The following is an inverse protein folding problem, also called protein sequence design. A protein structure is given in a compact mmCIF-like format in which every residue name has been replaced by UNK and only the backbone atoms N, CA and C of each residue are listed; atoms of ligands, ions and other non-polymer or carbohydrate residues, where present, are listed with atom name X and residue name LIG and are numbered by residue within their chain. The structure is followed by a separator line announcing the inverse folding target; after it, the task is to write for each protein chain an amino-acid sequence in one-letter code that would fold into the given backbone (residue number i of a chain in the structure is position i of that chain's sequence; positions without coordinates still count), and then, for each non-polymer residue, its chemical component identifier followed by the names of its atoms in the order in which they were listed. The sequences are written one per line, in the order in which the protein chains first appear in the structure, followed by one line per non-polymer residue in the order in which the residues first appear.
data_IF_832123609639
#
_entry.id   IF_832123609639
#
_cell.length_a   1.000
_cell.length_b   1.000
_cell.length_c   1.000
_cell.angle_alpha   90.00
_cell.angle_beta   90.00
_cell.angle_gamma   90.00
#
_symmetry.space_group_name_H-M   'P 1'
#
loop_
_entity.id
_entity.type
_entity.pdbx_description
1 polymer ?
#
# COMPACT_ATOMS: atom_id res chain seq x y z
N UNK A 1 31.99 -8.08 -14.08
CA UNK A 1 30.99 -7.35 -14.41
C UNK A 1 29.77 -8.22 -12.72
N UNK A 2 29.89 -7.49 -12.11
CA UNK A 2 29.09 -7.71 -10.47
C UNK A 2 27.83 -7.35 -10.32
N UNK A 3 26.55 -8.09 -10.62
CA UNK A 3 25.87 -7.25 -11.12
C UNK A 3 25.55 -7.52 -9.39
N UNK A 4 24.73 -6.03 -8.64
CA UNK A 4 24.87 -5.99 -7.11
C UNK A 4 23.39 -6.41 -6.64
N UNK A 5 23.75 -7.93 -6.53
CA UNK A 5 22.55 -8.61 -5.69
C UNK A 5 21.71 -8.90 -5.26
N UNK A 6 20.74 -8.57 -6.62
CA UNK A 6 19.13 -8.64 -6.95
C UNK A 6 18.38 -7.54 -6.87
N UNK A 7 18.05 -7.00 -8.24
CA UNK A 7 17.10 -6.23 -8.45
C UNK A 7 15.34 -5.84 -7.41
N UNK A 8 15.08 -5.13 -7.12
CA UNK A 8 13.39 -4.62 -7.07
C UNK A 8 12.31 -5.21 -8.40
N UNK A 9 11.72 -5.70 -7.63
CA UNK A 9 10.88 -6.39 -9.10
C UNK A 9 9.43 -5.56 -8.63
N UNK A 10 8.89 -5.48 -9.55
CA UNK A 10 7.79 -4.31 -9.61
C UNK A 10 6.71 -5.46 -9.65
N UNK A 11 5.78 -4.76 -8.71
CA UNK A 11 5.04 -6.52 -8.31
C UNK A 11 3.20 -6.07 -8.12
N UNK A 12 3.69 -4.81 -8.03
CA UNK A 12 2.06 -3.95 -8.28
C UNK A 12 1.88 -2.69 -8.45
N UNK A 13 0.84 -2.10 -9.47
CA UNK A 13 0.89 -0.78 -9.84
C UNK A 13 -0.78 -0.13 -9.45
N UNK A 14 -0.84 1.03 -8.67
CA UNK A 14 -2.59 1.07 -8.74
C UNK A 14 -2.56 3.01 -8.79
N UNK A 15 -4.08 2.68 -9.12
CA UNK A 15 -4.26 4.11 -8.63
C UNK A 15 -5.54 4.37 -7.73
N UNK A 16 -6.28 5.14 -7.85
CA UNK A 16 -7.57 5.40 -6.85
C UNK A 16 -8.65 5.49 -7.35
N UNK A 17 -9.99 4.92 -7.38
CA UNK A 17 -11.01 4.57 -7.87
C UNK A 17 -11.61 6.11 -8.24
N UNK A 18 -11.28 6.75 -7.19
CA UNK A 18 -11.83 8.23 -6.93
C UNK A 18 -10.59 8.93 -6.51
N UNK A 19 -9.92 10.19 -6.68
CA UNK A 19 -8.92 11.17 -5.99
C UNK A 19 -9.37 11.93 -5.33
N UNK A 20 -10.10 11.72 -4.68
CA UNK A 20 -10.52 12.92 -3.58
C UNK A 20 -10.61 12.77 -2.28
N UNK A 21 -9.46 13.97 -1.33
CA UNK A 21 -9.47 13.33 -0.18
C UNK A 21 -10.80 13.88 0.96
N UNK A 22 -11.55 14.75 0.12
CA UNK A 22 -13.25 15.23 0.98
C UNK A 22 -13.87 14.19 0.84
N UNK A 23 -13.76 12.85 0.29
CA UNK A 23 -14.93 11.41 0.25
C UNK A 23 -14.09 10.43 0.75
N UNK A 24 -14.87 9.42 1.28
CA UNK A 24 -14.71 8.10 1.76
C UNK A 24 -13.98 7.26 0.57
N UNK A 25 -14.82 7.40 0.07
CA UNK A 25 -14.76 6.68 -1.59
C UNK A 25 -13.35 6.94 -2.56
N UNK A 26 -11.93 6.19 -1.89
CA UNK A 26 -10.64 6.31 -2.49
C UNK A 26 -10.43 4.63 -2.29
N UNK A 27 -11.20 3.87 -2.80
CA UNK A 27 -10.52 2.87 -2.68
C UNK A 27 -8.65 2.45 -4.15
N UNK A 28 -8.51 1.86 -3.15
CA UNK A 28 -7.24 1.26 -4.45
C UNK A 28 -7.78 0.49 -5.79
N UNK A 29 -7.21 0.48 -6.68
CA UNK A 29 -7.69 -0.16 -8.17
C UNK A 29 -6.32 -0.29 -8.68
N UNK A 30 -5.91 -1.75 -9.38
CA UNK A 30 -6.45 -2.97 -8.81
C UNK A 30 -5.84 -3.33 -7.28
N UNK A 31 -6.69 -4.25 -6.99
CA UNK A 31 -5.58 -4.97 -5.77
C UNK A 31 -5.54 -6.53 -6.44
N UNK A 32 -4.07 -6.35 -5.36
CA UNK A 32 -3.65 -7.93 -5.63
C UNK A 32 -4.28 -9.28 -5.19
N UNK A 33 -4.33 -10.10 -6.01
CA UNK A 33 -5.26 -11.09 -5.68
C UNK A 33 -4.81 -12.14 -4.16
N UNK A 34 -4.34 -11.07 -2.94
CA UNK A 34 -4.14 -11.41 -1.48
C UNK A 34 -5.94 -11.90 -1.18
N UNK A 35 -6.20 -12.68 -0.11
CA UNK A 35 -7.23 -13.40 0.37
C UNK A 35 -7.91 -12.05 1.17
N UNK A 36 -9.26 -11.46 1.11
CA UNK A 36 -9.84 -10.71 2.12
C UNK A 36 -10.83 -11.71 2.85
N UNK A 37 -10.99 -10.87 4.27
CA UNK A 37 -11.65 -11.55 5.26
C UNK A 37 -12.17 -12.42 4.68
N UNK A 38 -12.65 -13.77 5.62
CA UNK A 38 -14.13 -14.71 5.38
C UNK A 38 -15.39 -14.19 5.89
N UNK A 39 -15.13 -12.79 6.57
CA UNK A 39 -16.80 -12.30 7.06
C UNK A 39 -17.25 -11.36 5.60
N UNK A 40 -16.53 -10.95 4.64
CA UNK A 40 -17.10 -10.60 3.52
C UNK A 40 -17.91 -11.64 2.46
N UNK A 41 -17.42 -13.04 2.83
CA UNK A 41 -18.79 -14.23 2.14
C UNK A 41 -20.05 -13.96 2.77
N UNK A 42 -20.09 -12.93 3.83
CA UNK A 42 -21.63 -13.10 4.38
C UNK A 42 -22.14 -11.56 4.05
N UNK A 43 -21.51 -10.64 3.10
CA UNK A 43 -21.89 -9.61 3.14
C UNK A 43 -22.06 -9.67 1.28
N UNK A 44 -23.21 -9.48 0.68
CA UNK A 44 -23.18 -9.23 -1.03
C UNK A 44 -22.21 -8.49 -1.13
N UNK A 45 -21.51 -8.28 -0.74
CA UNK A 45 -20.19 -7.17 -1.17
C UNK A 45 -19.45 -6.99 -2.61
N UNK A 46 -19.90 -8.13 -3.78
CA UNK A 46 -18.90 -8.39 -4.64
C UNK A 46 -18.65 -7.15 -5.18
N UNK A 47 -19.92 -5.88 -5.52
CA UNK A 47 -19.93 -4.93 -5.92
C UNK A 47 -19.18 -3.55 -5.56
N UNK A 48 -18.61 -4.06 -4.22
CA UNK A 48 -18.00 -2.81 -3.45
C UNK A 48 -16.55 -2.78 -3.22
N UNK A 49 -16.25 -4.07 -3.60
CA UNK A 49 -14.73 -4.44 -3.47
C UNK A 49 -14.13 -4.23 -5.38
N UNK A 50 -12.73 -3.78 -5.07
CA UNK A 50 -12.14 -3.37 -6.08
C UNK A 50 -11.66 -4.51 -6.95
N UNK A 51 -11.92 -4.37 -8.53
CA UNK A 51 -11.41 -5.45 -8.95
C UNK A 51 -9.88 -6.23 -8.82
N UNK A 52 -10.36 -7.35 -8.58
CA UNK A 52 -8.59 -8.15 -8.76
C UNK A 52 -7.59 -8.36 -9.59
N UNK A 53 -6.74 -8.07 -9.91
CA UNK A 53 -5.31 -7.99 -10.81
C UNK A 53 -4.58 -9.70 -10.39
N UNK A 54 -4.27 -9.89 -11.60
CA UNK A 54 -3.41 -11.69 -11.97
C UNK A 54 -2.47 -11.19 -13.17
N UNK A 55 -2.77 -10.35 -13.47
CA UNK A 55 -1.71 -9.36 -14.59
C UNK A 55 -0.52 -8.60 -14.09
N UNK A 56 0.34 -9.01 -14.08
CA UNK A 56 1.79 -8.16 -13.49
C UNK A 56 2.25 -6.68 -14.34
N UNK A 57 1.93 -5.61 -13.74
CA UNK A 57 2.57 -4.96 -15.15
C UNK A 57 4.01 -4.70 -15.11
N UNK A 58 4.11 -4.35 -16.40
CA UNK A 58 5.29 -4.04 -17.14
C UNK A 58 5.73 -3.21 -16.92
N UNK A 59 5.29 -1.74 -16.44
CA UNK A 59 5.57 -0.45 -16.36
C UNK A 59 5.26 0.04 -15.04
N UNK A 60 6.05 1.21 -14.90
CA UNK A 60 5.05 1.61 -13.20
C UNK A 60 4.09 3.05 -13.83
N UNK A 61 3.86 2.69 -14.85
CA UNK A 61 2.58 3.47 -15.81
C UNK A 61 1.04 2.45 -15.89
N UNK A 62 1.08 1.24 -15.99
CA UNK A 62 0.56 0.02 -16.04
C UNK A 62 -0.10 -0.53 -15.24
N UNK A 63 -1.38 -0.11 -14.57
CA UNK A 63 -2.13 -0.65 -13.33
C UNK A 63 -2.43 -2.23 -13.51
N UNK A 64 -1.78 -3.00 -12.23
CA UNK A 64 -1.94 -4.46 -12.59
C UNK A 64 -1.09 -4.89 -11.13
N UNK A 65 -1.29 -6.06 -11.06
CA UNK A 65 -0.49 -6.85 -9.95
C UNK A 65 -0.26 -8.41 -10.14
N UNK A 66 1.13 -8.63 -9.91
CA UNK A 66 1.60 -10.21 -9.81
C UNK A 66 0.54 -10.97 -9.22
N UNK A 67 0.38 -11.80 -9.39
CA UNK A 67 -0.48 -12.93 -8.53
C UNK A 67 -0.13 -13.11 -6.76
N UNK A 68 -0.58 -12.56 -5.72
CA UNK A 68 -0.24 -12.56 -4.86
C UNK A 68 1.00 -13.58 -4.21
N UNK A 69 -0.02 -15.01 -4.65
CA UNK A 69 0.99 -16.30 -4.16
C UNK A 69 2.22 -16.40 -4.64
N UNK A 70 2.65 -15.69 -5.55
CA UNK A 70 4.22 -15.46 -5.81
C UNK A 70 5.30 -14.31 -5.28
N UNK A 71 4.68 -13.63 -4.73
CA UNK A 71 5.34 -12.50 -4.26
C UNK A 71 6.49 -13.22 -3.14
N UNK A 72 6.24 -14.12 -2.33
CA UNK A 72 7.16 -14.93 -1.42
C UNK A 72 8.05 -15.66 -2.10
N UNK A 73 7.67 -15.76 -3.57
CA UNK A 73 8.91 -16.04 -4.04
C UNK A 73 9.78 -15.55 -4.88
N UNK A 74 9.42 -14.33 -4.58
CA UNK A 74 10.44 -13.08 -5.50
C UNK A 74 11.38 -12.22 -4.29
N UNK A 75 10.37 -12.13 -2.97
CA UNK A 75 11.16 -11.22 -1.73
C UNK A 75 10.51 -11.57 -0.56
N UNK A 76 10.45 -10.49 0.34
CA UNK A 76 10.27 -10.91 1.19
C UNK A 76 11.29 -10.72 2.73
N UNK A 77 11.91 -9.72 2.27
CA UNK A 77 13.07 -8.91 2.96
C UNK A 77 13.49 -7.71 2.69
N UNK A 78 12.91 -6.86 1.65
CA UNK A 78 12.69 -5.38 1.66
C UNK A 78 11.68 -5.34 0.38
N UNK A 79 10.81 -3.94 0.68
CA UNK A 79 9.67 -3.38 -0.19
C UNK A 79 9.92 -2.12 -0.47
N UNK A 80 9.72 -1.45 -1.45
CA UNK A 80 9.59 0.26 -1.55
C UNK A 80 8.22 0.54 -2.36
N UNK A 81 7.59 1.59 -1.91
CA UNK A 81 6.43 2.15 -2.17
C UNK A 81 6.67 3.52 -2.62
N UNK A 82 6.39 3.70 -4.02
CA UNK A 82 6.20 4.92 -4.99
C UNK A 82 5.33 5.48 -4.99
N UNK A 83 4.87 6.88 -5.74
CA UNK A 83 3.68 7.20 -6.26
C UNK A 83 4.31 8.51 -6.61
N UNK A 84 3.24 9.39 -7.16
CA UNK A 84 3.23 10.37 -7.92
C UNK A 84 2.72 11.65 -6.95
N UNK A 85 1.95 11.40 -5.88
CA UNK A 85 1.16 12.03 -4.91
C UNK A 85 1.31 11.95 -3.17
N UNK A 86 2.64 10.84 -3.02
CA UNK A 86 3.16 10.49 -1.63
C UNK A 86 4.50 10.32 -1.47
N UNK A 87 5.10 10.03 -0.40
CA UNK A 87 6.73 10.20 -0.39
C UNK A 87 7.18 8.97 -1.11
N UNK A 88 8.04 8.49 -1.41
CA UNK A 88 8.51 7.01 -1.81
C UNK A 88 9.55 7.11 0.05
N UNK A 89 8.88 5.60 0.23
CA UNK A 89 9.80 5.01 0.89
C UNK A 89 10.18 3.81 0.61
N UNK A 90 11.55 3.25 1.29
CA UNK A 90 12.00 1.94 1.11
C UNK A 90 11.79 1.48 2.63
N UNK A 91 11.64 0.17 2.74
CA UNK A 91 11.22 -0.70 3.80
C UNK A 91 11.93 -1.83 4.08
N UNK A 92 12.96 -2.56 4.74
CA UNK A 92 13.58 -3.86 5.64
C UNK A 92 12.39 -4.35 6.02
N UNK A 93 12.08 -5.50 6.01
CA UNK A 93 11.07 -6.25 6.76
C UNK A 93 12.01 -7.22 8.33
N UNK A 94 11.35 -6.65 9.24
CA UNK A 94 11.93 -7.63 10.34
C UNK A 94 10.88 -8.81 10.70
N UNK A 95 9.57 -8.48 11.60
CA UNK A 95 8.29 -9.26 11.70
C UNK A 95 7.52 -9.56 11.19
N UNK A 96 7.16 -8.31 10.57
CA UNK A 96 5.84 -7.94 9.42
C UNK A 96 6.42 -8.26 7.94
N UNK A 97 5.57 -8.72 7.22
CA UNK A 97 6.10 -8.94 5.93
C UNK A 97 4.62 -8.80 4.94
N UNK A 98 5.18 -7.78 3.84
CA UNK A 98 4.23 -7.65 2.88
C UNK A 98 4.00 -8.61 1.65
N UNK A 99 4.82 -9.78 2.06
CA UNK A 99 4.33 -10.88 1.22
C UNK A 99 3.81 -11.90 1.47
N UNK A 100 3.40 -11.89 2.72
CA UNK A 100 2.98 -12.82 3.34
C UNK A 100 1.69 -12.81 4.27
N UNK A 101 0.76 -12.68 3.73
CA UNK A 101 -1.10 -12.94 4.47
C UNK A 101 -0.81 -13.06 6.16
N UNK A 102 -1.49 -12.34 7.08
CA UNK A 102 -1.62 -12.43 8.20
C UNK A 102 -0.33 -12.44 9.10
N UNK A 103 0.86 -11.78 8.72
CA UNK A 103 2.41 -11.75 8.71
C UNK A 103 2.58 -10.57 9.88
N UNK A 104 1.55 -9.68 10.26
CA UNK A 104 1.60 -8.41 11.12
C UNK A 104 3.36 -8.07 11.71
N UNK A 105 3.38 -7.21 11.90
CA UNK A 105 4.90 -6.90 12.67
C UNK A 105 5.71 -5.58 12.29
N UNK A 106 6.96 -5.42 12.78
CA UNK A 106 7.49 -4.31 12.30
C UNK A 106 8.31 -4.92 11.00
N UNK A 107 8.77 -3.23 10.82
CA UNK A 107 9.29 -2.73 9.81
C UNK A 107 10.37 -2.04 10.12
N UNK A 108 11.42 -1.91 9.03
CA UNK A 108 12.22 -0.31 8.80
C UNK A 108 12.24 0.29 7.54
N UNK A 109 11.72 1.63 8.08
CA UNK A 109 11.82 2.52 6.85
C UNK A 109 12.56 3.70 6.36
N UNK A 110 12.82 4.12 5.41
CA UNK A 110 13.18 5.33 5.04
C UNK A 110 12.70 5.99 4.57
N UNK A 111 12.22 7.48 4.10
CA UNK A 111 11.79 8.17 2.90
C UNK A 111 13.07 8.62 1.87
N UNK A 112 12.97 7.35 0.66
CA UNK A 112 14.36 7.82 -0.55
C UNK A 112 13.46 8.78 -1.42
N UNK A 113 12.41 9.33 -1.26
CA UNK A 113 12.04 10.49 -2.32
C UNK A 113 10.85 11.65 -1.56
N UNK A 114 11.42 12.54 -1.29
CA UNK A 114 10.07 13.22 -0.64
C UNK A 114 9.34 14.72 -2.11
N UNK A 115 8.41 14.36 -1.84
CA UNK A 115 7.24 14.91 -2.74
C UNK A 115 6.33 15.83 -1.79
N UNK A 116 6.06 15.86 -0.70
CA UNK A 116 4.91 16.25 0.29
C UNK A 116 5.16 17.57 0.78
N UNK A 117 5.80 18.47 -0.33
CA UNK A 117 6.33 19.60 -0.15
C UNK A 117 5.90 20.77 0.54
N UNK A 118 4.38 20.71 0.53
CA UNK A 118 3.69 21.51 1.84
C UNK A 118 4.19 21.32 3.29
N UNK A 119 4.58 19.85 3.25
CA UNK A 119 4.60 19.86 4.89
C UNK A 119 6.26 19.34 5.09
N UNK A 120 7.23 20.52 5.13
CA UNK A 120 8.35 19.95 5.52
C UNK A 120 9.12 18.89 6.77
N UNK A 121 8.36 19.75 7.45
CA UNK A 121 8.33 19.09 8.89
C UNK A 121 8.56 17.35 8.84
N UNK A 122 7.45 16.69 7.86
CA UNK A 122 7.51 15.66 8.03
C UNK A 122 8.14 14.82 7.18
N UNK A 123 9.16 15.31 6.42
CA UNK A 123 10.33 14.98 5.07
C UNK A 123 11.00 13.63 5.62
N UNK A 124 11.19 13.31 7.42
CA UNK A 124 11.90 12.12 7.66
C UNK A 124 10.72 10.77 8.60
N UNK A 125 9.32 11.03 8.12
CA UNK A 125 8.68 10.57 9.07
C UNK A 125 8.07 9.14 8.21
N UNK A 126 8.77 8.00 8.97
CA UNK A 126 8.29 6.74 8.03
C UNK A 126 7.56 5.88 9.22
N UNK A 127 6.46 4.75 8.21
CA UNK A 127 6.27 3.69 9.32
C UNK A 127 7.26 3.15 10.23
N UNK A 128 6.36 2.26 11.24
CA UNK A 128 7.09 1.46 12.11
C UNK A 128 6.77 -0.08 12.10
N UNK A 129 5.87 -0.39 11.52
CA UNK A 129 4.88 -1.51 11.58
C UNK A 129 3.87 -1.60 10.18
N UNK A 130 4.14 -3.03 10.09
CA UNK A 130 2.78 -2.95 9.04
C UNK A 130 2.26 -4.07 9.58
N UNK A 131 0.46 -3.92 9.02
CA UNK A 131 -0.55 -4.77 9.85
C UNK A 131 -1.62 -5.68 8.25
N UNK A 132 -2.07 -6.78 8.90
CA UNK A 132 -2.86 -7.32 8.02
C UNK A 132 -4.64 -7.40 9.07
N UNK A 133 -4.92 -6.76 8.64
CA UNK A 133 -6.57 -6.63 9.61
C UNK A 133 -6.80 -8.39 9.99
N UNK A 134 -6.09 -8.71 9.28
CA UNK A 134 -6.79 -10.85 9.64
C UNK A 134 -7.79 -10.82 11.35
N UNK A 135 -6.91 -10.59 11.90
CA UNK A 135 -7.87 -10.54 13.48
C UNK A 135 -8.86 -9.67 13.83
N UNK A 136 -9.50 -8.61 12.99
CA UNK A 136 -10.41 -8.20 13.88
C UNK A 136 -12.16 -7.71 13.17
N UNK A 137 -11.79 -8.63 11.70
CA UNK A 137 -13.39 -8.52 11.00
C UNK A 137 -13.49 -7.31 9.83
N UNK A 138 -12.15 -6.83 9.79
CA UNK A 138 -12.17 -5.63 9.03
C UNK A 138 -11.97 -6.00 7.69
N UNK A 139 -12.39 -5.46 6.95
CA UNK A 139 -12.40 -5.93 5.38
C UNK A 139 -11.45 -4.48 4.49
N UNK A 140 -10.84 -3.64 5.30
CA UNK A 140 -9.50 -2.88 4.88
C UNK A 140 -8.25 -2.84 3.64
N UNK A 141 -8.36 -3.99 4.41
CA UNK A 141 -6.61 -4.77 3.14
C UNK A 141 -5.41 -4.90 4.25
N UNK A 142 -4.43 -4.32 4.07
CA UNK A 142 -3.51 -4.14 4.84
C UNK A 142 -3.13 -2.90 4.20
N UNK A 143 -1.91 -2.22 5.62
CA UNK A 143 -1.85 -0.50 6.31
C UNK A 143 -0.16 -0.52 6.57
N UNK A 144 0.18 0.36 6.56
CA UNK A 144 1.77 0.72 7.70
C UNK A 144 1.20 1.71 8.63
N UNK A 145 1.90 1.60 9.29
CA UNK A 145 1.57 2.10 11.13
C UNK A 145 2.83 2.75 11.37
N UNK A 146 2.94 4.14 11.59
CA UNK A 146 3.62 4.69 12.83
C UNK A 146 2.81 4.86 14.16
N UNK A 147 3.18 4.28 15.12
CA UNK A 147 2.68 5.09 16.68
C UNK A 147 1.18 4.25 16.98
N UNK A 148 0.95 3.01 16.03
CA UNK A 148 -0.34 2.75 15.73
C UNK A 148 -1.42 3.27 15.35
N UNK A 149 -1.11 4.49 14.87
CA UNK A 149 -1.56 5.52 14.06
C UNK A 149 -1.60 5.01 12.33
N UNK A 150 -2.25 4.80 11.54
CA UNK A 150 -2.40 4.86 9.99
C UNK A 150 -1.27 5.78 9.33
N UNK A 151 -0.31 5.19 8.86
CA UNK A 151 0.74 6.09 8.01
C UNK A 151 0.21 5.96 6.44
N UNK A 152 -0.04 4.77 6.15
CA UNK A 152 -0.59 4.14 4.60
C UNK A 152 -1.20 3.32 5.01
N UNK A 153 -2.65 3.27 4.26
CA UNK A 153 -3.74 2.28 4.41
C UNK A 153 -4.01 1.69 2.64
N UNK A 154 -3.87 0.59 2.18
CA UNK A 154 -4.12 -0.16 0.96
C UNK A 154 -5.65 -0.46 1.05
N UNK A 155 -5.97 0.69 1.13
CA UNK A 155 -8.04 0.42 1.25
C UNK A 155 -8.45 -0.22 -0.54
N UNK A 156 -9.32 -1.39 -0.01
CA UNK A 156 -9.67 -2.18 -1.25
C UNK A 156 -11.26 -2.29 -1.60
N UNK A 157 -11.73 -1.62 -0.19
CA UNK A 157 -13.59 -1.37 -0.21
C UNK A 157 -14.15 0.27 0.05
N UNK A 158 -14.56 0.37 -0.05
CA UNK A 158 -15.52 2.22 0.00
C UNK A 158 -16.45 1.67 0.89
N UNK A 159 -16.94 0.96 1.49
CA UNK A 159 -18.21 0.35 2.39
C UNK A 159 -17.45 1.40 4.17
N UNK A 160 -16.43 0.64 4.93
CA UNK A 160 -16.14 1.20 6.29
C UNK A 160 -14.80 1.33 6.52
N UNK A 161 -13.74 1.90 5.76
CA UNK A 161 -12.35 2.58 5.61
C UNK A 161 -12.21 3.37 4.77
N UNK A 162 -11.26 4.31 6.08
CA UNK A 162 -10.65 5.87 5.59
C UNK A 162 -9.67 5.65 4.65
N UNK A 163 -9.66 5.38 3.08
CA UNK A 163 -8.06 5.54 2.61
C UNK A 163 -7.19 6.97 3.20
N UNK A 164 -6.16 5.90 3.92
CA UNK A 164 -5.29 6.85 4.79
C UNK A 164 -3.99 6.94 4.41
N UNK A 165 -3.41 8.60 3.58
CA UNK A 165 -1.66 8.58 3.44
C UNK A 165 -1.31 9.66 3.65
N UNK A 166 -0.76 9.80 5.48
CA UNK A 166 -0.34 10.65 6.08
C UNK A 166 1.21 10.58 6.01
N UNK A 167 1.65 11.61 5.06
CA UNK A 167 3.13 12.10 5.25
C UNK A 167 3.70 12.18 6.72
N UNK A 168 2.64 12.46 7.72
CA UNK A 168 3.09 12.70 8.95
C UNK A 168 3.09 11.59 10.36
N UNK A 169 2.08 10.61 9.13
CA UNK A 169 1.95 9.16 10.27
C UNK A 169 0.99 9.50 11.64
N UNK A 170 0.10 10.93 11.95
CA UNK A 170 -0.64 11.37 12.51
C UNK A 170 -2.19 10.42 13.01
N UNK A 171 -2.27 10.02 11.66
CA UNK A 171 -3.11 8.89 11.47
C UNK A 171 -5.14 9.60 11.75
N UNK A 172 -4.68 11.30 11.63
CA UNK A 172 -6.25 11.73 11.67
C UNK A 172 -6.62 12.02 10.31
N UNK A 173 -5.71 12.26 9.08
CA UNK A 173 -6.31 12.91 7.65
C UNK A 173 -5.26 11.95 6.74
N UNK A 174 -5.60 12.00 5.63
CA UNK A 174 -5.31 12.19 3.88
C UNK A 174 -4.39 13.49 3.68
N UNK A 175 -3.37 13.35 4.13
CA UNK A 175 -2.59 14.65 3.43
C UNK A 175 -1.39 13.91 2.17
N UNK A 176 -2.39 13.76 0.93
CA UNK A 176 -1.92 13.63 -0.12
C UNK A 176 -1.79 15.22 -1.38
N UNK A 177 -0.87 15.22 -2.15
CA UNK A 177 -0.56 16.48 -2.73
C UNK A 177 -1.87 16.08 -3.42
N UNK A 178 -2.26 17.87 -3.92
CA UNK A 178 -3.48 18.32 -4.35
C UNK A 178 -3.02 18.33 -6.09
N UNK A 179 -3.92 17.87 -6.98
CA UNK A 179 -4.15 18.47 -8.39
C UNK A 179 -3.20 17.67 -8.72
N UNK A 180 -2.92 16.59 -8.76
CA UNK A 180 -2.00 15.26 -9.08
C UNK A 180 -3.23 14.77 -10.42
N UNK A 181 -2.66 14.85 -11.75
CA UNK A 181 -3.04 14.14 -12.75
C UNK A 181 -2.30 12.76 -12.81
N UNK A 182 -3.89 11.67 -12.63
CA UNK A 182 -3.60 10.72 -12.89
C UNK A 182 -2.51 9.82 -11.64
N UNK A 183 -3.07 10.06 -10.45
CA UNK A 183 -2.71 9.68 -9.11
C UNK A 183 -2.47 8.12 -9.40
N UNK A 184 -1.05 7.32 -9.29
CA UNK A 184 -0.17 6.07 -9.73
C UNK A 184 0.73 6.06 -8.00
N UNK A 185 0.37 4.58 -7.51
CA UNK A 185 1.37 4.33 -6.97
C UNK A 185 2.35 2.72 -7.34
N UNK A 186 2.84 2.47 -6.94
CA UNK A 186 4.12 1.23 -7.62
C UNK A 186 4.58 0.48 -5.95
N UNK A 187 4.42 -0.50 -6.26
CA UNK A 187 5.05 -1.56 -5.24
C UNK A 187 5.88 -2.34 -6.03
N UNK A 188 7.28 -2.47 -4.94
CA UNK A 188 8.54 -3.15 -5.68
C UNK A 188 9.10 -4.24 -4.22
N UNK A 189 9.28 -5.15 -4.67
CA UNK A 189 9.49 -6.30 -3.56
C UNK A 189 10.90 -7.06 -4.02
N UNK A 190 11.87 -7.60 -2.91
CA UNK A 190 13.35 -8.48 -3.00
C UNK A 190 13.48 -9.14 -1.40
#
# INVERSE_FOLDING_TARGET
MVTDGGGFTLVWTFTFTKYDIQTGANDITPRPSWKLNKFMHYLDIQDVIVPVSNKPPTSEDQLGALKFKYWKLIGGNAFIVKSNFFNWISCNETTGSIVEEGVSGSIKCNVIKYLSTELPQCSTVTPTSLNWFENKGSICGMYLMRYNLAYMMFEVNSLSCWPIWDACGEGSKARLLKDIRSPRANVYIR
#
